data_IF_824808712552
#
_entry.id   IF_824808712552
#
_cell.length_a   1.000
_cell.length_b   1.000
_cell.length_c   1.000
_cell.angle_alpha   90.00
_cell.angle_beta   90.00
_cell.angle_gamma   90.00
#
_symmetry.space_group_name_H-M   'P 1'
#
loop_
_entity.id
_entity.type
_entity.pdbx_description
1 polymer ?
#
# COMPACT_ATOMS: atom_id res chain seq x y z
N UNK A 1 -7.31 12.53 0.19
CA UNK A 1 -8.53 12.38 -0.41
C UNK A 1 -8.46 11.12 -1.80
N UNK A 2 -8.91 10.15 -1.72
CA UNK A 2 -8.66 8.96 -2.13
C UNK A 2 -9.10 9.12 -3.59
N UNK A 3 -7.92 8.99 -4.64
CA UNK A 3 -8.59 9.28 -5.93
C UNK A 3 -8.87 8.14 -6.78
N UNK A 4 -10.51 8.62 -7.07
CA UNK A 4 -10.80 6.86 -8.06
C UNK A 4 -10.44 7.05 -9.56
N UNK A 5 -9.92 6.58 -10.07
CA UNK A 5 -10.13 6.81 -11.65
C UNK A 5 -10.44 5.09 -12.13
N UNK A 6 -11.52 4.95 -12.80
CA UNK A 6 -12.06 3.98 -13.80
C UNK A 6 -12.51 2.82 -12.70
N UNK A 7 -13.13 3.18 -11.95
CA UNK A 7 -13.49 2.11 -10.55
C UNK A 7 -12.73 1.95 -9.92
N UNK A 8 -11.11 2.00 -9.99
CA UNK A 8 -9.73 1.81 -9.14
C UNK A 8 -9.48 2.72 -8.24
N UNK A 9 -9.09 2.57 -7.08
CA UNK A 9 -8.82 3.45 -6.20
C UNK A 9 -7.46 3.33 -5.81
N UNK A 10 -6.80 4.84 -5.92
CA UNK A 10 -5.21 5.29 -6.11
C UNK A 10 -5.22 5.66 -4.53
N UNK A 11 -4.06 5.08 -3.80
CA UNK A 11 -3.60 5.85 -2.83
C UNK A 11 -2.47 6.42 -2.55
N UNK A 12 -2.60 7.76 -2.25
CA UNK A 12 -0.93 8.53 -1.81
C UNK A 12 -0.47 7.43 -0.69
N UNK A 13 0.63 7.65 -0.99
CA UNK A 13 2.11 6.69 -0.13
C UNK A 13 1.41 7.12 1.32
N UNK A 14 0.94 8.22 2.23
CA UNK A 14 0.29 8.18 3.56
C UNK A 14 -1.12 7.44 3.55
N UNK A 15 -1.59 7.64 2.50
CA UNK A 15 -2.73 6.85 2.35
C UNK A 15 -3.49 5.16 2.49
N UNK A 16 -2.07 4.86 1.94
CA UNK A 16 -1.72 3.42 1.71
C UNK A 16 -1.06 2.90 3.18
N UNK A 17 -0.51 3.77 3.61
CA UNK A 17 0.07 3.41 5.08
C UNK A 17 -1.05 3.55 6.29
N UNK A 18 -1.87 4.50 6.05
CA UNK A 18 -3.14 4.60 6.73
C UNK A 18 -3.84 3.46 6.97
N UNK A 19 -3.98 2.52 5.38
CA UNK A 19 -5.40 1.53 4.77
C UNK A 19 -4.75 0.50 5.75
N UNK A 20 -2.88 0.21 5.55
CA UNK A 20 -2.81 -1.23 6.02
C UNK A 20 -2.57 -0.98 7.40
N UNK A 21 -2.47 -0.29 8.20
CA UNK A 21 -2.56 0.13 9.85
C UNK A 21 -4.06 -0.03 10.03
N UNK A 22 -5.29 0.29 9.96
CA UNK A 22 -6.58 0.18 9.68
C UNK A 22 -7.23 -0.84 9.41
N UNK A 23 -6.88 -0.78 7.83
CA UNK A 23 -7.56 -1.73 7.02
C UNK A 23 -7.26 -3.64 7.36
N UNK A 24 -6.05 -3.39 7.91
CA UNK A 24 -5.46 -4.77 7.79
C UNK A 24 -4.85 -4.95 9.42
N UNK A 25 -5.30 -4.08 10.39
CA UNK A 25 -5.40 -4.32 11.70
C UNK A 25 -3.63 -4.59 11.82
N UNK A 26 -2.37 -3.67 11.13
CA UNK A 26 -1.30 -4.08 11.35
C UNK A 26 -1.09 -2.83 12.27
N UNK A 27 0.27 -3.09 13.44
CA UNK A 27 0.93 -2.46 14.43
C UNK A 27 1.73 -1.64 14.19
N UNK A 28 2.31 -1.74 13.36
CA UNK A 28 3.27 -0.38 12.41
C UNK A 28 3.42 -1.00 10.70
N UNK A 29 3.14 0.09 10.18
CA UNK A 29 3.56 0.00 8.80
C UNK A 29 4.65 1.56 8.26
N UNK A 30 5.61 0.90 7.15
CA UNK A 30 6.66 1.87 7.01
C UNK A 30 6.53 2.09 5.16
N UNK A 31 6.45 2.93 4.66
CA UNK A 31 6.60 2.87 3.06
C UNK A 31 7.99 3.85 2.88
N UNK A 32 8.63 2.72 2.34
CA UNK A 32 10.18 3.60 1.72
C UNK A 32 10.20 3.68 0.40
N UNK A 33 10.74 4.54 -0.23
CA UNK A 33 11.29 4.86 -2.11
C UNK A 33 12.13 3.40 -1.95
N UNK A 34 12.13 2.43 -3.17
CA UNK A 34 12.91 1.76 -3.71
C UNK A 34 12.78 1.97 -5.01
N UNK A 35 13.77 2.66 -5.84
CA UNK A 35 13.92 3.43 -7.17
C UNK A 35 12.84 3.47 -7.52
N UNK A 36 11.99 2.81 -8.62
CA UNK A 36 10.95 2.94 -9.33
C UNK A 36 9.45 2.05 -8.91
N UNK A 37 9.56 1.85 -7.10
CA UNK A 37 8.82 1.22 -6.45
C UNK A 37 8.88 1.95 -5.02
N UNK A 38 7.78 1.50 -4.98
CA UNK A 38 7.48 1.63 -3.11
C UNK A 38 7.13 0.21 -2.06
N UNK A 39 8.04 0.32 -1.41
CA UNK A 39 8.47 -1.01 -0.04
C UNK A 39 7.87 -0.63 0.97
N UNK A 40 6.96 -1.45 1.12
CA UNK A 40 5.91 -1.46 2.40
C UNK A 40 6.08 -2.02 3.24
N UNK A 41 7.09 -1.96 4.48
CA UNK A 41 7.22 -2.73 5.87
C UNK A 41 6.40 -3.20 6.77
N UNK A 42 5.88 -4.49 7.10
CA UNK A 42 4.71 -3.96 7.78
C UNK A 42 4.75 -5.20 9.12
N UNK A 43 4.33 -4.93 10.19
CA UNK A 43 3.91 -6.18 11.31
C UNK A 43 2.84 -6.24 11.73
N UNK A 44 2.46 -7.58 10.99
CA UNK A 44 0.84 -7.40 11.63
C UNK A 44 0.73 -7.49 12.87
N UNK A 45 -0.42 -7.73 13.77
CA UNK A 45 -0.55 -7.74 15.46
C UNK A 45 -0.33 -9.41 16.02
N UNK A 46 -0.39 -10.01 14.67
CA UNK A 46 0.39 -11.78 15.22
C UNK A 46 1.85 -11.83 15.67
N UNK A 47 2.64 -10.30 14.98
CA UNK A 47 4.11 -10.33 15.13
C UNK A 47 4.66 -11.15 13.58
N UNK A 48 4.17 -11.28 12.79
CA UNK A 48 4.71 -11.34 11.91
C UNK A 48 4.65 -10.12 11.01
N UNK A 49 6.48 -10.37 10.54
CA UNK A 49 6.81 -9.13 9.74
C UNK A 49 6.88 -9.31 8.16
N UNK A 50 5.92 -8.57 7.48
CA UNK A 50 6.40 -8.62 5.88
C UNK A 50 7.14 -7.55 5.29
N UNK A 51 7.29 -7.73 3.86
CA UNK A 51 7.75 -6.64 3.30
C UNK A 51 7.51 -6.62 1.31
N UNK A 52 6.48 -6.00 1.19
CA UNK A 52 6.29 -5.79 -0.54
C UNK A 52 7.00 -4.76 -0.86
N UNK A 53 6.77 -4.84 -2.15
CA UNK A 53 7.30 -4.00 -3.34
C UNK A 53 6.12 -3.77 -4.24
N UNK A 54 5.11 -2.58 -4.23
CA UNK A 54 4.26 -1.89 -4.62
C UNK A 54 4.98 -1.11 -5.71
N UNK A 55 4.18 -0.78 -6.98
CA UNK A 55 4.61 0.19 -8.45
C UNK A 55 4.31 1.50 -7.83
N UNK A 56 4.96 2.02 -7.97
CA UNK A 56 4.75 3.69 -7.86
C UNK A 56 4.17 4.53 -9.00
N UNK A 57 2.78 4.58 -9.24
CA UNK A 57 2.17 5.75 -10.50
C UNK A 57 2.24 6.79 -10.16
N UNK A 58 2.55 7.64 -11.30
CA UNK A 58 2.75 8.74 -10.94
C UNK A 58 2.17 9.54 -12.75
N UNK A 59 1.26 10.44 -12.16
CA UNK A 59 0.66 11.58 -12.79
C UNK A 59 1.71 12.09 -13.60
N UNK A 60 1.66 12.09 -14.52
CA UNK A 60 2.66 13.09 -15.72
C UNK A 60 2.79 14.60 -15.50
N UNK A 61 1.61 15.04 -14.77
CA UNK A 61 1.80 16.53 -14.12
C UNK A 61 1.75 16.56 -12.66
N UNK A 62 2.06 15.37 -11.44
CA UNK A 62 1.59 16.01 -10.48
C UNK A 62 3.09 15.11 -9.70
N UNK A 63 3.39 15.49 -8.86
CA UNK A 63 4.57 15.65 -8.10
C UNK A 63 4.18 14.14 -6.85
N UNK A 64 2.86 14.04 -6.88
CA UNK A 64 1.73 13.03 -5.86
C UNK A 64 2.38 11.73 -6.32
N UNK A 65 2.39 10.56 -5.91
CA UNK A 65 2.67 9.69 -5.99
C UNK A 65 1.82 8.57 -5.43
N UNK A 66 1.41 7.19 -6.36
CA UNK A 66 0.07 6.71 -6.28
C UNK A 66 0.29 5.33 -6.45
N UNK A 67 -0.45 4.73 -5.38
CA UNK A 67 -0.58 2.76 -5.13
C UNK A 67 -1.89 2.33 -5.52
N UNK A 68 -2.10 1.72 -6.34
CA UNK A 68 -3.05 1.31 -6.51
C UNK A 68 -3.83 0.64 -5.17
N UNK A 69 -4.63 0.86 -4.68
CA UNK A 69 -5.32 0.07 -3.94
C UNK A 69 -5.45 -2.01 -3.84
N UNK A 70 -5.70 -2.42 -4.99
CA UNK A 70 -6.04 -3.24 -5.50
C UNK A 70 -4.69 -4.54 -5.27
N UNK A 71 -3.22 -3.77 -5.67
CA UNK A 71 -2.39 -4.62 -5.31
C UNK A 71 -1.65 -4.72 -4.03
N UNK A 72 -2.59 -3.66 -3.10
CA UNK A 72 -2.54 -4.09 -1.31
C UNK A 72 -3.36 -4.72 -1.30
N UNK A 73 -4.72 -4.63 -1.65
CA UNK A 73 -5.73 -6.42 -1.26
C UNK A 73 -5.61 -6.98 -1.53
N UNK A 74 -4.43 -7.48 -2.81
CA UNK A 74 -4.86 -8.77 -3.72
C UNK A 74 -3.49 -9.72 -2.33
N UNK A 75 -2.42 -8.55 -1.90
CA UNK A 75 -1.36 -8.77 -1.11
C UNK A 75 -2.28 -9.64 0.08
N UNK A 76 -2.87 -8.47 0.90
CA UNK A 76 -2.73 -8.75 2.28
C UNK A 76 -4.75 -9.74 2.13
N UNK A 77 -5.50 -9.94 1.06
CA UNK A 77 -6.35 -11.25 0.93
C UNK A 77 -5.62 -12.02 0.68
N UNK A 78 -4.39 -12.48 0.21
CA UNK A 78 -3.45 -13.75 -0.19
C UNK A 78 -3.35 -14.08 0.93
N UNK A 79 -2.72 -13.59 2.14
CA UNK A 79 -2.54 -14.36 3.58
C UNK A 79 -3.09 -14.38 4.27
N UNK A 80 -4.57 -13.82 4.07
CA UNK A 80 -5.58 -14.87 4.95
C UNK A 80 -6.34 -16.05 4.25
N UNK A 81 -5.83 -16.19 3.02
CA UNK A 81 -6.25 -17.61 2.80
C UNK A 81 -4.68 -19.47 3.08
N UNK A 82 -3.73 -18.89 3.78
CA UNK A 82 -2.99 -19.84 3.98
C UNK A 82 -2.72 -20.45 4.82
#
# INVERSE_FOLDING_TARGET
MVLKIDGEYFLTRAEAVSYVLQGYHAKWCFARWSRDEVAFSFETKAGVRDRILLRAYKLKKSKTVRIRKYELDEYFTKEDNS
#
